data_IF_342980653599
#
_entry.id   IF_342980653599
#
_cell.length_a   1.000
_cell.length_b   1.000
_cell.length_c   1.000
_cell.angle_alpha   90.00
_cell.angle_beta   90.00
_cell.angle_gamma   90.00
#
_symmetry.space_group_name_H-M   'P 1'
#
loop_
_entity.id
_entity.type
_entity.pdbx_description
1 polymer ?
#
# COMPACT_ATOMS: atom_id res chain seq x y z
N UNK A 1 6.99 -1.74 -2.52
CA UNK A 1 8.67 -2.03 -2.12
C UNK A 1 8.32 -2.72 -0.67
N UNK A 2 9.33 -3.78 -0.67
CA UNK A 2 9.51 -4.60 0.94
C UNK A 2 10.38 -3.15 1.89
N UNK A 3 9.68 -2.91 3.12
CA UNK A 3 9.99 -1.84 3.34
C UNK A 3 10.95 -2.51 5.53
N UNK A 4 11.68 -1.60 5.36
CA UNK A 4 12.55 -2.08 7.08
C UNK A 4 12.17 -1.19 7.85
N UNK A 5 11.98 -0.80 9.06
CA UNK A 5 11.22 0.07 9.48
C UNK A 5 12.64 0.15 11.19
N UNK A 6 13.23 1.32 11.18
CA UNK A 6 13.83 1.53 12.49
C UNK A 6 13.41 2.60 13.45
N UNK A 7 12.00 2.69 13.47
CA UNK A 7 11.34 3.30 14.64
C UNK A 7 11.37 5.07 14.54
N UNK A 8 12.35 5.63 13.23
CA UNK A 8 13.08 7.20 14.00
C UNK A 8 12.31 7.26 12.69
N UNK A 9 11.11 8.79 13.20
CA UNK A 9 11.08 9.66 12.12
C UNK A 9 11.70 11.00 11.99
N UNK A 10 12.34 11.48 11.33
CA UNK A 10 13.31 12.52 10.94
C UNK A 10 12.79 14.32 11.01
N UNK A 11 11.73 13.36 10.07
CA UNK A 11 10.61 14.94 9.48
C UNK A 11 9.36 14.44 9.80
N UNK A 12 8.54 15.56 10.07
CA UNK A 12 6.91 15.28 9.54
C UNK A 12 6.37 14.61 8.14
N UNK A 13 7.00 14.94 7.57
CA UNK A 13 6.63 14.19 5.87
C UNK A 13 7.39 13.18 6.20
N UNK A 14 7.64 12.20 6.84
CA UNK A 14 8.43 11.03 6.74
C UNK A 14 7.37 10.20 6.67
N UNK A 15 5.75 10.19 7.61
CA UNK A 15 4.81 9.37 7.07
C UNK A 15 4.08 9.18 5.75
N UNK A 16 4.42 10.33 5.51
CA UNK A 16 3.68 10.60 3.60
C UNK A 16 4.75 9.84 2.86
N UNK A 17 5.85 9.89 3.22
CA UNK A 17 7.32 9.14 2.57
C UNK A 17 7.00 8.12 2.88
N UNK A 18 6.88 7.45 3.80
CA UNK A 18 6.72 5.32 4.72
C UNK A 18 5.41 5.24 3.79
N UNK A 19 4.33 6.01 3.38
CA UNK A 19 2.81 5.43 2.91
C UNK A 19 3.52 5.22 1.33
N UNK A 20 4.12 6.31 0.49
CA UNK A 20 4.40 6.28 -0.46
C UNK A 20 5.02 5.75 -1.10
N UNK A 21 6.24 5.17 0.05
CA UNK A 21 7.48 3.94 -0.72
C UNK A 21 6.32 2.04 -0.42
N UNK A 22 5.42 2.62 0.82
CA UNK A 22 4.87 1.05 1.04
C UNK A 22 4.00 1.05 -0.01
N UNK A 23 3.61 1.95 -1.07
CA UNK A 23 2.51 1.94 -1.76
C UNK A 23 3.10 1.43 -3.67
N UNK A 24 4.32 1.57 -3.64
CA UNK A 24 5.15 1.06 -4.64
C UNK A 24 4.72 -0.60 -4.74
N UNK A 25 4.15 -1.33 -4.06
CA UNK A 25 4.27 -2.51 -4.20
C UNK A 25 5.51 -3.75 -4.23
N UNK A 26 5.39 -4.82 -3.44
CA UNK A 26 6.66 -5.68 -3.47
C UNK A 26 6.72 -6.54 -4.68
N UNK A 27 7.98 -6.85 -4.61
CA UNK A 27 8.68 -7.77 -6.08
C UNK A 27 9.17 -7.16 -7.12
N UNK A 28 9.48 -7.58 -8.11
CA UNK A 28 9.67 -6.95 -9.36
C UNK A 28 8.67 -6.80 -10.24
N UNK A 29 7.57 -6.49 -9.88
CA UNK A 29 6.23 -6.08 -11.09
C UNK A 29 6.10 -4.94 -11.10
N UNK A 30 6.69 -3.68 -10.22
CA UNK A 30 6.82 -2.23 -10.79
C UNK A 30 8.42 -2.19 -10.59
N UNK A 31 8.59 -1.92 -9.28
CA UNK A 31 10.52 -1.77 -9.31
C UNK A 31 11.11 -2.51 -8.79
N UNK A 32 10.66 -3.36 -7.96
CA UNK A 32 11.29 -4.03 -6.62
C UNK A 32 12.19 -3.25 -5.44
N UNK A 33 13.22 -3.79 -4.83
CA UNK A 33 13.91 -3.09 -4.03
C UNK A 33 13.27 -2.98 -2.80
N UNK A 34 14.31 -2.86 -1.68
CA UNK A 34 14.35 -2.39 0.01
C UNK A 34 14.82 -1.11 0.52
N UNK A 35 13.68 -0.49 1.14
CA UNK A 35 13.38 0.45 1.67
C UNK A 35 13.87 0.72 3.10
N UNK A 36 14.74 1.17 3.74
CA UNK A 36 14.88 1.36 5.35
C UNK A 36 14.81 2.70 5.48
N UNK A 37 13.25 2.51 6.16
CA UNK A 37 13.32 4.00 6.49
C UNK A 37 13.45 4.35 8.17
N UNK A 38 13.79 5.56 8.39
CA UNK A 38 14.28 6.05 9.40
C UNK A 38 15.71 5.67 10.01
N UNK A 39 17.06 5.99 8.69
CA UNK A 39 17.80 5.05 9.00
C UNK A 39 19.15 6.68 9.52
N UNK A 40 20.14 6.11 10.76
CA UNK A 40 21.04 6.98 10.66
C UNK A 40 22.06 6.03 10.38
N UNK A 41 22.99 6.02 9.53
CA UNK A 41 24.12 4.99 9.50
C UNK A 41 24.92 5.78 10.38
N UNK A 42 25.91 4.81 10.53
CA UNK A 42 27.28 4.86 11.47
C UNK A 42 28.21 5.60 11.32
N UNK A 43 28.34 7.24 11.95
CA UNK A 43 29.17 8.17 11.64
C UNK A 43 28.53 8.97 10.52
N UNK A 44 27.29 8.96 10.62
CA UNK A 44 26.46 9.95 10.38
C UNK A 44 25.67 10.77 11.31
N UNK A 45 25.84 12.36 11.19
CA UNK A 45 25.59 13.01 11.92
C UNK A 45 23.91 13.36 11.87
N UNK A 46 23.42 13.18 11.39
CA UNK A 46 21.96 13.31 11.50
C UNK A 46 21.43 11.72 10.62
N UNK A 47 20.10 11.34 10.94
CA UNK A 47 19.35 10.49 10.49
C UNK A 47 18.70 10.91 9.32
N UNK A 48 18.07 10.11 8.06
CA UNK A 48 17.38 10.34 6.83
C UNK A 48 16.24 9.74 7.06
N UNK A 49 15.46 10.05 5.79
CA UNK A 49 13.69 9.77 5.89
C UNK A 49 13.68 7.85 5.49
N UNK A 50 14.30 7.94 4.22
CA UNK A 50 14.67 6.43 4.11
C UNK A 50 15.89 6.39 3.40
N UNK A 51 16.38 5.13 3.08
CA UNK A 51 17.76 4.86 2.27
C UNK A 51 16.68 3.56 1.52
N UNK A 52 16.93 3.74 0.12
CA UNK A 52 16.01 2.16 -1.28
C UNK A 52 17.04 2.03 -1.81
N UNK A 53 17.47 0.85 -1.54
CA UNK A 53 18.18 0.36 -2.43
C UNK A 53 17.24 -0.53 -3.30
N UNK A 54 17.16 0.00 -5.00
CA UNK A 54 16.54 -0.77 -6.09
C UNK A 54 17.86 -1.58 -6.22
N UNK A 55 17.49 -2.63 -6.97
CA UNK A 55 18.47 -3.33 -8.39
C UNK A 55 19.49 -2.39 -8.81
N UNK A 56 18.76 -1.39 -10.01
CA UNK A 56 19.25 -0.48 -10.64
C UNK A 56 19.79 1.07 -10.38
N UNK A 57 19.81 1.17 -8.79
CA UNK A 57 19.54 2.36 -7.73
C UNK A 57 19.64 2.54 -6.30
N UNK A 58 20.41 3.48 -5.79
CA UNK A 58 20.75 3.46 -4.62
C UNK A 58 19.76 4.88 -4.29
N UNK A 59 18.84 4.80 -4.16
CA UNK A 59 18.28 6.74 -3.60
C UNK A 59 18.21 7.04 -1.78
N UNK A 60 18.48 7.87 -2.14
CA UNK A 60 18.68 8.47 -0.21
C UNK A 60 17.45 9.48 -0.29
N UNK A 61 16.19 9.34 0.33
CA UNK A 61 15.11 10.08 0.70
C UNK A 61 15.27 10.59 1.79
N UNK A 62 15.27 12.25 1.70
CA UNK A 62 15.62 13.46 2.51
C UNK A 62 14.29 14.31 2.84
N UNK A 63 13.31 14.05 3.60
CA UNK A 63 12.07 15.31 4.04
C UNK A 63 12.49 16.43 4.73
N UNK A 64 11.94 17.36 3.70
CA UNK A 64 12.10 18.87 3.96
C UNK A 64 10.20 19.20 4.45
N UNK A 65 10.62 19.42 5.59
CA UNK A 65 9.10 20.11 6.32
C UNK A 65 8.61 22.18 6.09
N UNK A 66 7.86 22.34 4.60
CA UNK A 66 7.61 23.31 4.54
C UNK A 66 6.35 23.70 6.05
N UNK A 67 6.59 25.25 6.17
CA UNK A 67 5.82 25.94 7.45
C UNK A 67 4.75 25.69 7.11
N UNK A 68 3.74 26.14 6.20
CA UNK A 68 2.52 25.70 5.46
C UNK A 68 2.36 24.65 4.51
N UNK A 69 1.33 24.38 4.26
CA UNK A 69 0.81 23.60 2.66
C UNK A 69 1.21 24.81 2.26
N UNK A 70 1.25 24.07 0.31
CA UNK A 70 1.48 25.19 -0.68
C UNK A 70 0.62 24.61 -1.62
N UNK A 71 0.18 25.55 -2.32
CA UNK A 71 -0.25 24.84 -3.74
C UNK A 71 0.67 24.66 -5.20
N UNK A 72 1.53 25.76 -4.69
CA UNK A 72 2.48 25.60 -6.19
C UNK A 72 4.71 25.90 -4.90
N UNK A 73 5.20 25.14 -5.43
CA UNK A 73 6.16 24.92 -4.43
C UNK A 73 7.72 25.14 -6.12
N UNK A 74 8.43 26.45 -6.03
CA UNK A 74 9.55 26.66 -6.84
C UNK A 74 10.61 26.14 -5.75
N UNK A 75 11.10 25.02 -6.59
CA UNK A 75 12.22 24.03 -5.80
C UNK A 75 13.54 24.35 -6.38
N UNK A 76 14.27 25.12 -6.51
CA UNK A 76 15.60 25.05 -7.68
C UNK A 76 16.92 24.72 -6.57
N UNK A 77 17.42 23.83 -6.53
CA UNK A 77 18.54 23.23 -6.36
C UNK A 77 19.67 24.10 -5.36
N UNK A 78 19.85 25.16 -6.19
CA UNK A 78 20.60 26.21 -6.48
C UNK A 78 20.22 28.01 -5.81
N UNK A 79 19.08 28.00 -5.60
CA UNK A 79 18.62 29.23 -5.77
C UNK A 79 17.66 29.43 -4.73
N UNK A 80 16.77 30.39 -4.38
CA UNK A 80 15.86 30.55 -3.02
C UNK A 80 14.33 29.99 -3.51
N UNK A 81 14.07 28.95 -2.84
CA UNK A 81 12.41 28.26 -2.84
C UNK A 81 11.74 28.93 -2.45
N UNK A 82 10.01 29.13 -3.22
CA UNK A 82 9.37 29.62 -3.12
C UNK A 82 8.12 29.16 -3.00
N UNK A 83 7.39 29.37 -2.39
CA UNK A 83 6.25 29.20 -1.61
C UNK A 83 5.10 30.10 -2.41
N UNK A 84 4.21 28.93 -3.12
CA UNK A 84 2.93 30.20 -3.33
C UNK A 84 3.55 31.24 -3.91
N UNK A 85 4.69 31.61 -4.91
CA UNK A 85 5.48 32.66 -4.98
C UNK A 85 5.92 33.34 -4.51
N UNK A 86 6.44 33.44 -2.88
CA UNK A 86 6.54 33.90 -1.97
C UNK A 86 7.82 32.85 -1.33
N UNK A 87 9.10 33.47 -1.55
CA UNK A 87 10.34 33.18 -0.91
C UNK A 87 10.49 32.29 0.68
N UNK A 88 10.24 31.29 0.71
CA UNK A 88 10.66 30.65 1.76
C UNK A 88 11.85 31.29 2.95
N UNK A 89 11.39 31.48 3.58
CA UNK A 89 12.25 32.14 5.10
C UNK A 89 12.39 31.51 6.19
N UNK A 90 13.58 30.65 6.46
CA UNK A 90 13.75 29.64 7.57
C UNK A 90 13.56 30.47 8.64
N UNK A 91 13.96 29.60 9.83
CA UNK A 91 14.00 30.29 11.11
C UNK A 91 15.38 30.87 11.08
N UNK A 92 16.78 29.68 10.58
CA UNK A 92 17.49 30.10 10.22
C UNK A 92 18.19 31.21 8.87
N UNK A 93 18.50 31.96 8.95
CA UNK A 93 18.62 33.27 7.78
C UNK A 93 18.76 32.29 6.34
N UNK A 94 18.14 32.40 5.78
CA UNK A 94 18.18 32.35 4.27
C UNK A 94 18.68 31.31 3.63
N UNK A 95 19.38 30.27 4.18
CA UNK A 95 19.98 28.88 3.78
C UNK A 95 18.31 28.17 2.83
N UNK A 96 18.79 27.88 1.50
CA UNK A 96 17.98 27.11 1.07
C UNK A 96 18.14 25.80 1.11
N UNK A 97 16.58 25.20 1.62
CA UNK A 97 16.14 23.84 1.93
C UNK A 97 17.16 22.75 1.83
N UNK A 98 17.26 23.06 0.43
CA UNK A 98 17.90 22.09 -0.69
C UNK A 98 19.17 21.56 0.17
N UNK A 99 20.23 22.35 0.84
CA UNK A 99 21.30 22.64 1.14
C UNK A 99 21.75 21.61 2.17
N UNK A 100 20.89 21.70 2.84
CA UNK A 100 20.75 21.05 4.08
C UNK A 100 20.66 19.28 3.71
N UNK A 101 19.59 19.35 2.85
CA UNK A 101 19.08 17.90 2.76
C UNK A 101 19.99 17.24 1.52
N UNK A 102 20.45 17.62 1.02
CA UNK A 102 21.96 17.13 -0.16
C UNK A 102 22.90 17.06 0.56
N UNK A 103 23.30 17.54 1.66
CA UNK A 103 24.81 17.24 2.67
C UNK A 103 24.52 16.34 3.64
N UNK A 104 23.21 15.79 3.73
CA UNK A 104 22.62 14.57 4.71
C UNK A 104 22.73 13.90 3.52
N UNK A 105 22.42 14.00 2.28
CA UNK A 105 22.19 12.61 1.66
C UNK A 105 23.68 12.10 1.25
N UNK A 106 24.62 13.44 0.78
CA UNK A 106 26.29 12.86 0.76
C UNK A 106 27.05 12.29 1.61
N UNK A 107 26.44 12.94 3.09
CA UNK A 107 26.64 11.98 4.00
C UNK A 107 26.96 10.59 4.27
N UNK A 108 25.97 9.96 3.94
CA UNK A 108 24.77 8.54 4.00
C UNK A 108 25.92 8.23 2.36
N UNK A 109 25.92 8.53 1.54
CA UNK A 109 26.27 8.42 0.26
C UNK A 109 28.27 8.56 0.74
N UNK A 110 28.62 8.90 1.01
CA UNK A 110 30.28 8.84 1.48
C UNK A 110 29.99 7.42 2.29
N UNK A 111 29.52 7.31 3.74
CA UNK A 111 29.50 6.04 4.07
C UNK A 111 29.10 4.91 3.55
N UNK A 112 28.58 4.94 2.68
CA UNK A 112 28.02 3.80 2.02
C UNK A 112 29.57 3.59 0.70
N UNK A 113 29.75 4.14 0.42
CA UNK A 113 30.70 4.32 -0.59
C UNK A 113 32.40 3.33 -0.03
N UNK A 114 32.59 4.07 1.78
CA UNK A 114 33.82 3.48 2.25
C UNK A 114 33.67 2.33 2.79
N UNK A 115 32.40 1.65 3.01
CA UNK A 115 32.01 -0.05 2.85
C UNK A 115 31.79 -0.84 1.64
N UNK A 116 32.24 -0.71 0.55
CA UNK A 116 32.62 -0.90 -0.72
C UNK A 116 32.46 -0.02 -1.68
N UNK A 117 32.37 -0.81 -3.04
CA UNK A 117 31.73 0.25 -4.35
C UNK A 117 30.69 0.09 -4.26
N UNK A 118 29.90 0.74 -4.81
CA UNK A 118 28.39 1.07 -5.18
C UNK A 118 28.02 0.74 -6.88
N UNK A 119 27.78 -0.48 -6.86
CA UNK A 119 27.59 -0.84 -8.49
C UNK A 119 26.19 -0.08 -9.22
N UNK A 120 26.07 1.22 -8.38
CA UNK A 120 24.56 1.35 -8.69
C UNK A 120 24.51 3.28 -8.88
N UNK A 121 24.09 3.99 -10.00
CA UNK A 121 23.79 5.28 -9.89
C UNK A 121 22.89 5.48 -8.16
N UNK A 122 23.86 6.58 -7.13
CA UNK A 122 23.42 7.28 -6.87
C UNK A 122 22.44 8.43 -6.77
N UNK A 123 20.94 8.46 -6.52
CA UNK A 123 19.89 9.32 -6.18
C UNK A 123 19.53 9.87 -5.03
N UNK A 124 19.31 11.10 -4.99
CA UNK A 124 18.56 11.77 -3.83
C UNK A 124 16.59 12.35 -4.16
N UNK A 125 16.77 11.76 -3.26
CA UNK A 125 14.88 12.43 -3.31
C UNK A 125 14.69 13.44 -2.44
N UNK A 126 14.41 14.79 -2.81
CA UNK A 126 13.72 15.39 -1.06
C UNK A 126 12.21 15.54 -1.61
N UNK A 127 11.53 15.19 -0.41
CA UNK A 127 10.38 14.71 -0.07
C UNK A 127 10.21 16.07 0.43
N UNK A 128 8.54 16.65 -0.05
CA UNK A 128 8.49 18.08 0.51
C UNK A 128 6.99 17.73 1.07
N UNK A 129 6.80 17.97 2.33
CA UNK A 129 5.46 18.09 3.19
C UNK A 129 5.00 19.73 4.09
N UNK A 130 4.13 19.99 4.53
CA UNK A 130 3.17 19.07 4.85
C UNK A 130 2.01 18.66 3.59
N UNK A 131 2.29 19.35 2.14
CA UNK A 131 1.03 19.33 1.63
C UNK A 131 1.07 20.13 0.54
N UNK A 132 2.05 19.73 -1.00
CA UNK A 132 1.98 20.46 -2.27
C UNK A 132 1.39 20.00 -3.01
N UNK A 133 0.74 20.91 -4.03
CA UNK A 133 -0.25 20.26 -5.22
C UNK A 133 0.69 20.29 -5.95
N UNK A 134 1.58 21.25 -6.28
CA UNK A 134 2.28 21.01 -7.31
C UNK A 134 4.00 21.85 -7.00
N UNK A 135 4.79 20.69 -7.23
CA UNK A 135 6.29 20.94 -7.48
C UNK A 135 7.12 21.15 -8.54
N UNK A 136 7.76 22.25 -8.77
CA UNK A 136 8.24 22.78 -9.90
C UNK A 136 9.65 22.81 -9.86
N UNK A 137 10.37 22.16 -10.09
CA UNK A 137 12.30 21.88 -10.09
C UNK A 137 12.16 21.91 -11.40
N UNK A 138 13.49 23.09 -11.92
CA UNK A 138 14.12 23.89 -12.85
C UNK A 138 14.38 22.60 -13.66
N UNK A 139 14.57 22.57 -14.89
CA UNK A 139 14.50 21.33 -15.63
C UNK A 139 16.48 21.21 -16.54
N UNK A 140 17.15 22.06 -15.73
CA UNK A 140 18.77 21.79 -15.35
C UNK A 140 18.70 21.26 -14.18
N UNK A 141 17.95 20.69 -13.31
CA UNK A 141 18.61 20.42 -11.55
C UNK A 141 17.77 18.99 -11.97
N UNK A 142 16.72 18.91 -12.68
CA UNK A 142 15.91 17.49 -13.42
C UNK A 142 16.81 16.68 -14.17
N UNK A 143 17.85 17.06 -15.15
CA UNK A 143 18.85 16.24 -15.51
C UNK A 143 19.54 15.49 -14.77
N UNK A 144 19.95 16.07 -13.37
CA UNK A 144 20.74 15.70 -12.73
C UNK A 144 20.55 14.49 -11.83
N UNK A 145 20.87 13.87 -10.31
CA UNK A 145 20.70 13.19 -9.51
C UNK A 145 19.64 13.42 -8.46
N UNK A 146 19.23 14.43 -8.71
CA UNK A 146 18.13 14.81 -7.51
C UNK A 146 16.36 15.20 -7.91
N UNK A 147 15.67 14.47 -7.03
CA UNK A 147 13.99 14.84 -7.21
C UNK A 147 13.59 15.82 -6.44
N UNK A 148 13.12 16.52 -6.59
CA UNK A 148 12.02 17.49 -5.42
C UNK A 148 10.82 17.07 -5.85
N UNK A 149 9.60 16.66 -4.96
CA UNK A 149 8.73 16.27 -5.18
C UNK A 149 7.40 16.20 -3.45
N UNK A 150 6.64 16.32 -3.55
CA UNK A 150 5.60 15.72 -2.41
C UNK A 150 5.27 14.57 -2.89
N UNK A 151 5.82 13.37 -1.33
CA UNK A 151 5.93 11.93 -1.66
C UNK A 151 4.27 11.43 -1.94
N UNK A 152 3.97 11.13 -2.75
CA UNK A 152 2.02 10.59 -3.43
C UNK A 152 3.09 9.43 -4.34
N UNK A 153 2.27 8.03 -3.60
CA UNK A 153 2.75 7.25 -4.77
C UNK A 153 3.12 7.15 -6.22
N UNK A 154 2.64 8.00 -7.13
CA UNK A 154 2.69 8.34 -8.07
C UNK A 154 3.99 9.08 -8.24
N UNK A 155 4.36 10.15 -7.85
CA UNK A 155 5.60 10.75 -7.86
C UNK A 155 7.01 10.34 -7.13
N UNK A 156 6.58 9.69 -6.23
CA UNK A 156 7.71 8.76 -6.05
C UNK A 156 7.86 7.42 -6.91
N UNK A 157 7.18 6.77 -7.00
CA UNK A 157 7.12 6.01 -8.47
C UNK A 157 8.27 6.49 -9.54
N UNK A 158 7.28 7.79 -10.13
CA UNK A 158 8.13 8.67 -10.98
C UNK A 158 9.56 8.81 -10.90
N UNK A 159 9.78 9.57 -9.69
CA UNK A 159 11.36 10.00 -9.35
C UNK A 159 12.21 8.49 -9.34
N UNK A 160 11.98 7.26 -8.77
CA UNK A 160 12.15 6.31 -8.70
C UNK A 160 12.94 5.43 -10.02
N UNK A 161 11.78 5.36 -11.15
CA UNK A 161 11.83 5.22 -12.23
C UNK A 161 12.94 6.27 -12.88
N UNK A 162 12.82 7.18 -12.60
CA UNK A 162 14.09 8.16 -12.92
C UNK A 162 15.06 8.43 -12.61
N UNK A 163 15.61 7.71 -11.82
CA UNK A 163 17.09 7.99 -11.07
C UNK A 163 17.33 6.34 -10.51
N UNK A 164 16.64 5.23 -11.36
CA UNK A 164 16.77 3.97 -11.77
C UNK A 164 18.00 3.69 -13.01
N UNK A 165 19.32 3.90 -13.10
CA UNK A 165 19.32 4.13 -14.58
C UNK A 165 20.59 3.31 -14.67
N UNK A 166 20.87 2.41 -14.06
CA UNK A 166 21.73 1.45 -14.25
C UNK A 166 21.56 0.22 -15.50
N UNK A 167 22.46 -0.12 -16.00
CA UNK A 167 22.17 -0.86 -17.29
C UNK A 167 21.65 -2.78 -16.67
N UNK A 168 22.93 -2.95 -15.60
CA UNK A 168 22.36 -4.37 -14.79
C UNK A 168 21.84 -4.18 -13.41
N UNK A 169 21.12 -4.97 -13.03
CA UNK A 169 20.97 -5.07 -11.66
C UNK A 169 21.90 -5.82 -10.69
N UNK A 170 21.62 -5.13 -9.37
CA UNK A 170 22.99 -4.90 -8.27
C UNK A 170 22.83 -6.48 -7.59
N UNK A 171 23.40 -7.44 -7.35
CA UNK A 171 23.59 -8.38 -7.06
C UNK A 171 22.90 -8.36 -5.71
N UNK A 172 22.33 -9.90 -5.22
CA UNK A 172 22.22 -10.05 -3.80
C UNK A 172 22.97 -10.08 -2.58
N UNK A 173 24.14 -10.73 -2.93
CA UNK A 173 25.58 -10.26 -2.29
C UNK A 173 25.79 -8.80 -1.87
N UNK A 174 25.79 -7.64 -3.20
CA UNK A 174 25.94 -6.22 -3.00
C UNK A 174 24.50 -5.81 -2.19
N UNK A 175 23.66 -6.40 -2.29
CA UNK A 175 22.00 -5.52 -1.72
C UNK A 175 22.70 -6.01 -0.12
N UNK A 176 23.09 -7.15 0.45
CA UNK A 176 22.97 -7.21 1.53
C UNK A 176 23.90 -6.91 2.44
N UNK A 177 25.70 -6.33 1.97
CA UNK A 177 26.60 -5.57 2.38
C UNK A 177 26.11 -4.12 2.86
N UNK A 178 24.95 -3.65 1.72
CA UNK A 178 24.76 -2.27 1.86
C UNK A 178 23.74 -2.23 3.01
N UNK A 179 22.87 -2.89 2.59
CA UNK A 179 21.95 -3.26 4.29
C UNK A 179 22.51 -3.30 5.37
N UNK A 180 23.45 -4.31 5.45
CA UNK A 180 24.17 -4.57 6.91
C UNK A 180 25.03 -2.94 7.12
N UNK A 181 25.36 -2.69 6.04
CA UNK A 181 26.09 -1.07 6.42
C UNK A 181 24.94 0.06 6.92
N UNK A 182 23.85 0.06 6.58
CA UNK A 182 22.45 0.94 6.56
C UNK A 182 22.57 0.64 7.93
N UNK A 183 22.26 -0.85 8.10
CA UNK A 183 21.40 -1.05 9.84
C UNK A 183 21.89 -2.26 9.92
N UNK A 184 22.65 -2.39 10.83
CA UNK A 184 23.36 -3.27 11.30
C UNK A 184 23.04 -4.30 12.33
N UNK A 185 22.19 -3.38 13.53
CA UNK A 185 21.05 -3.79 14.27
C UNK A 185 19.55 -4.61 13.81
N UNK A 186 19.54 -4.86 12.33
CA UNK A 186 18.09 -5.20 12.26
C UNK A 186 18.32 -6.53 11.61
N UNK A 187 17.37 -7.02 11.65
CA UNK A 187 16.82 -8.79 11.53
C UNK A 187 17.60 -8.99 9.37
N UNK A 188 18.41 -9.78 9.32
CA UNK A 188 19.11 -9.37 7.89
C UNK A 188 17.60 -10.17 7.30
N UNK A 189 17.73 -9.68 5.76
CA UNK A 189 16.85 -10.06 4.82
C UNK A 189 17.78 -11.13 4.02
N UNK A 190 16.94 -12.69 3.99
CA UNK A 190 17.63 -13.84 3.42
C UNK A 190 17.62 -13.48 1.51
N UNK A 191 18.21 -14.42 1.45
CA UNK A 191 18.85 -13.92 -0.30
C UNK A 191 17.51 -14.25 -1.26
N UNK A 192 16.51 -15.15 -0.67
CA UNK A 192 15.25 -15.46 -1.77
C UNK A 192 14.27 -13.94 -1.18
N UNK A 193 14.10 -13.39 -0.46
CA UNK A 193 13.91 -12.34 -0.52
C UNK A 193 14.22 -11.45 -1.16
N UNK A 194 15.97 -11.31 -1.17
CA UNK A 194 16.04 -10.23 -1.81
C UNK A 194 15.75 -10.57 -3.53
N UNK A 195 16.19 -11.61 -3.59
CA UNK A 195 16.11 -12.30 -5.24
C UNK A 195 14.62 -11.91 -5.42
N UNK A 196 13.32 -12.04 -4.47
CA UNK A 196 11.91 -11.87 -4.66
C UNK A 196 12.25 -10.41 -5.13
N UNK A 197 12.94 -9.60 -4.73
CA UNK A 197 12.64 -7.83 -4.67
C UNK A 197 13.39 -7.48 -6.05
N UNK A 198 14.00 -8.25 -6.91
CA UNK A 198 14.52 -7.99 -8.12
C UNK A 198 16.10 -8.14 -8.45
N UNK A 199 16.43 -8.16 -7.19
CA UNK A 199 17.95 -8.39 -7.01
C UNK A 199 18.96 -9.58 -7.71
N UNK A 200 20.03 -9.52 -8.23
CA UNK A 200 20.42 -10.69 -9.06
C UNK A 200 20.63 -11.70 -8.00
N UNK A 201 20.15 -12.86 -8.21
CA UNK A 201 20.91 -14.29 -7.38
C UNK A 201 22.54 -14.39 -7.67
N UNK A 202 23.83 -14.74 -6.91
CA UNK A 202 24.61 -15.29 -7.02
C UNK A 202 24.29 -16.53 -8.58
N UNK A 203 25.39 -16.40 -9.72
CA UNK A 203 25.09 -17.27 -10.36
C UNK A 203 25.26 -18.79 -9.67
N UNK A 204 24.40 -19.91 -10.06
CA UNK A 204 24.61 -21.25 -9.50
C UNK A 204 26.41 -22.04 -9.90
N UNK A 205 26.92 -22.14 -9.31
CA UNK A 205 28.30 -22.57 -9.93
C UNK A 205 27.85 -24.13 -10.69
N UNK A 206 28.10 -23.53 -12.05
CA UNK A 206 27.77 -24.64 -13.05
C UNK A 206 28.35 -25.71 -12.71
N UNK A 207 27.84 -27.21 -12.58
CA UNK A 207 28.75 -28.07 -11.87
C UNK A 207 29.50 -28.61 -13.32
N UNK A 208 31.02 -27.79 -13.59
CA UNK A 208 31.40 -28.47 -14.67
C UNK A 208 31.01 -29.80 -14.87
N UNK A 209 30.19 -29.85 -16.06
CA UNK A 209 30.45 -31.23 -16.96
C UNK A 209 31.77 -31.52 -17.20
N UNK A 210 32.25 -32.46 -16.84
CA UNK A 210 33.76 -33.10 -16.59
C UNK A 210 33.76 -33.30 -18.38
N UNK A 211 34.37 -32.71 -19.34
CA UNK A 211 34.75 -32.55 -20.46
C UNK A 211 35.08 -34.06 -20.82
N UNK A 212 35.10 -35.29 -20.25
CA UNK A 212 35.26 -36.25 -20.73
C UNK A 212 34.37 -37.02 -20.69
N UNK A 213 33.56 -37.43 -20.64
CA UNK A 213 32.46 -38.41 -21.20
C UNK A 213 31.78 -38.26 -22.02
N UNK A 214 31.84 -37.57 -23.27
CA UNK A 214 31.30 -37.01 -24.46
C UNK A 214 32.59 -37.62 -25.08
N UNK A 215 32.26 -39.02 -25.63
CA UNK A 215 32.86 -39.43 -27.07
C UNK A 215 33.33 -41.36 -27.26
N UNK A 216 32.71 -41.69 -27.05
CA UNK A 216 32.93 -43.17 -27.19
C UNK A 216 31.96 -43.75 -28.23
N UNK A 217 32.10 -43.96 -29.09
CA UNK A 217 31.28 -44.69 -30.75
C UNK A 217 30.81 -46.05 -29.91
N UNK A 218 30.32 -46.57 -29.44
CA UNK A 218 29.79 -48.37 -29.07
C UNK A 218 29.57 -48.45 -30.63
N UNK A 219 29.64 -49.20 -31.54
CA UNK A 219 29.52 -50.30 -32.80
C UNK A 219 28.67 -51.31 -31.99
N UNK A 220 27.83 -51.76 -32.11
CA UNK A 220 27.09 -52.94 -32.23
C UNK A 220 28.21 -53.97 -33.16
N UNK A 221 28.35 -55.15 -32.59
CA UNK A 221 29.03 -56.62 -33.06
C UNK A 221 27.75 -56.92 -33.56
N UNK A 222 27.46 -57.19 -34.86
CA UNK A 222 26.84 -59.11 -35.55
C UNK A 222 26.89 -60.15 -34.65
N UNK A 223 25.98 -61.09 -34.46
CA UNK A 223 25.88 -62.46 -33.80
C UNK A 223 25.97 -63.54 -35.05
N UNK A 224 26.16 -64.45 -35.13
CA UNK A 224 26.28 -65.35 -36.00
C UNK A 224 25.01 -66.19 -36.39
N UNK A 225 25.41 -66.87 -37.53
CA UNK A 225 23.86 -67.68 -37.89
C UNK A 225 23.85 -69.01 -37.83
N UNK A 226 22.43 -69.52 -37.56
CA UNK A 226 22.29 -70.89 -38.48
C UNK A 226 20.89 -71.63 -38.02
N UNK A 227 20.25 -72.76 -38.41
CA UNK A 227 19.36 -72.54 -39.35
C UNK A 227 17.98 -73.03 -39.63
N UNK A 228 17.35 -72.58 -41.09
CA UNK A 228 16.34 -73.55 -41.26
C UNK A 228 15.48 -74.63 -41.06
N UNK A 229 14.13 -74.57 -41.22
CA UNK A 229 13.32 -75.52 -41.71
C UNK A 229 11.44 -74.69 -41.89
N UNK A 230 11.16 -74.99 -43.04
CA UNK A 230 10.05 -74.50 -43.89
C UNK A 230 8.52 -75.28 -43.03
N UNK A 231 7.43 -75.31 -44.25
CA UNK A 231 6.90 -74.01 -44.61
C UNK A 231 5.31 -74.49 -44.24
N UNK A 232 4.35 -73.51 -44.32
CA UNK A 232 3.05 -73.60 -45.30
C UNK A 232 2.49 -72.51 -44.71
N UNK A 233 1.32 -71.65 -45.94
CA UNK A 233 0.19 -70.65 -45.85
C UNK A 233 0.23 -69.47 -46.85
N UNK A 234 0.42 -69.76 -48.00
CA UNK A 234 0.26 -68.26 -48.27
C UNK A 234 -0.82 -67.66 -49.28
N UNK A 235 -1.57 -66.93 -49.73
CA UNK A 235 -1.13 -65.18 -49.32
C UNK A 235 -2.32 -64.74 -49.19
N UNK A 236 -2.19 -63.18 -49.02
CA UNK A 236 -2.59 -61.94 -49.53
C UNK A 236 -2.65 -60.43 -49.30
N UNK A 237 -2.20 -59.92 -50.04
CA UNK A 237 -2.16 -58.35 -50.14
C UNK A 237 -1.04 -58.02 -49.86
N UNK A 238 -0.66 -57.01 -51.41
CA UNK A 238 0.60 -56.38 -51.18
C UNK A 238 0.46 -55.02 -51.00
N UNK A 239 0.79 -54.29 -49.66
CA UNK A 239 1.29 -52.75 -49.93
C UNK A 239 2.96 -52.45 -49.53
N UNK A 240 3.48 -51.53 -49.75
CA UNK A 240 4.89 -51.10 -49.06
C UNK A 240 4.67 -49.41 -49.31
N UNK A 241 4.88 -49.13 -47.49
CA UNK A 241 5.27 -47.68 -47.69
C UNK A 241 5.57 -47.66 -45.80
N UNK A 242 6.67 -47.74 -45.74
CA UNK A 242 7.50 -46.40 -45.32
C UNK A 242 7.07 -45.12 -44.68
N UNK A 243 7.36 -45.22 -43.28
CA UNK A 243 7.17 -43.84 -42.76
C UNK A 243 8.13 -42.40 -43.31
N UNK A 244 7.46 -41.37 -43.49
CA UNK A 244 8.19 -40.14 -43.90
C UNK A 244 8.67 -39.76 -43.11
N UNK A 245 10.17 -39.54 -43.14
CA UNK A 245 10.88 -37.99 -42.44
C UNK A 245 10.30 -36.92 -42.64
N UNK A 246 9.45 -36.18 -41.68
CA UNK A 246 9.34 -34.84 -41.79
C UNK A 246 9.85 -33.64 -41.85
N UNK A 247 10.66 -33.30 -42.91
CA UNK A 247 11.19 -32.02 -43.80
C UNK A 247 11.40 -31.03 -42.71
N UNK A 248 11.77 -30.18 -42.20
CA UNK A 248 11.83 -28.67 -41.25
C UNK A 248 11.40 -27.81 -43.00
N UNK A 249 10.20 -26.40 -42.33
CA UNK A 249 10.04 -25.56 -43.36
C UNK A 249 10.79 -24.65 -43.43
N UNK A 250 11.20 -24.37 -45.10
CA UNK A 250 11.80 -22.96 -44.71
C UNK A 250 11.76 -21.74 -44.06
N UNK A 251 12.32 -20.91 -43.27
CA UNK A 251 12.67 -19.50 -42.91
C UNK A 251 11.53 -18.85 -43.73
N UNK A 252 10.38 -18.28 -43.58
CA UNK A 252 9.96 -17.19 -44.34
C UNK A 252 10.64 -15.70 -43.79
N UNK A 253 10.97 -15.03 -45.02
CA UNK A 253 11.70 -13.64 -45.21
C UNK A 253 10.75 -12.79 -43.94
N UNK A 254 11.27 -12.19 -43.23
CA UNK A 254 10.24 -11.20 -42.59
C UNK A 254 10.48 -9.83 -43.18
N UNK A 255 9.49 -9.64 -44.15
CA UNK A 255 8.81 -8.05 -44.73
C UNK A 255 8.98 -7.48 -43.43
N UNK A 256 9.99 -5.63 -43.81
CA UNK A 256 9.81 -4.55 -42.59
C UNK A 256 8.39 -4.29 -42.40
N UNK A 257 8.12 -4.18 -40.87
CA UNK A 257 6.79 -3.38 -41.00
C UNK A 257 7.02 -1.90 -41.63
N UNK A 258 5.91 -1.28 -42.00
CA UNK A 258 5.89 -0.08 -41.83
C UNK A 258 5.93 0.60 -41.18
N UNK A 259 6.41 1.98 -40.25
CA UNK A 259 5.79 2.45 -39.20
C UNK A 259 4.24 3.35 -39.21
N UNK A 260 3.53 3.21 -38.03
CA UNK A 260 2.02 3.61 -37.87
C UNK A 260 1.74 4.63 -38.48
N UNK A 261 0.66 5.19 -39.43
CA UNK A 261 0.42 5.88 -39.64
C UNK A 261 -0.24 7.05 -38.35
N UNK A 262 0.40 8.41 -38.16
CA UNK A 262 -0.26 9.44 -36.90
C UNK A 262 -1.48 9.37 -36.96
N UNK A 263 -2.13 9.21 -35.72
CA UNK A 263 -3.45 9.00 -35.37
C UNK A 263 -4.13 10.59 -36.00
N UNK A 264 -5.34 10.45 -36.55
CA UNK A 264 -6.17 11.65 -36.64
C UNK A 264 -6.44 11.93 -35.40
N UNK A 265 -6.27 13.69 -35.42
CA UNK A 265 -6.55 14.69 -34.42
C UNK A 265 -8.14 14.37 -34.09
N UNK A 266 -8.36 14.51 -32.57
CA UNK A 266 -9.39 14.31 -31.80
C UNK A 266 -10.60 15.60 -32.42
N UNK A 267 -11.87 15.52 -32.77
CA UNK A 267 -12.65 16.37 -32.93
C UNK A 267 -12.89 17.44 -32.28
N UNK A 268 -12.93 18.86 -32.22
CA UNK A 268 -13.19 20.22 -31.08
C UNK A 268 -14.56 19.52 -30.64
N UNK A 269 -14.09 20.38 -29.49
CA UNK A 269 -15.15 19.92 -28.24
C UNK A 269 -16.33 20.73 -28.22
N UNK A 270 -16.95 20.48 -28.56
CA UNK A 270 -18.70 21.80 -28.84
C UNK A 270 -18.23 22.63 -27.39
N UNK A 271 -18.52 23.71 -27.87
CA UNK A 271 -18.56 25.07 -27.11
C UNK A 271 -19.45 24.37 -25.98
N UNK A 272 -19.97 24.91 -24.64
CA UNK A 272 -20.41 24.80 -23.54
C UNK A 272 -21.60 26.05 -23.76
N UNK A 273 -23.08 25.35 -23.91
CA UNK A 273 -23.98 26.56 -24.61
C UNK A 273 -24.39 27.12 -22.83
N UNK A 274 -24.94 28.45 -22.96
CA UNK A 274 -24.82 29.20 -21.50
C UNK A 274 -26.12 28.88 -21.64
N UNK A 275 -26.31 28.23 -19.84
CA UNK A 275 -27.38 27.53 -19.18
C UNK A 275 -28.34 29.23 -18.74
N UNK A 276 -29.47 29.00 -19.02
CA UNK A 276 -30.32 29.93 -18.89
C UNK A 276 -31.03 29.90 -17.62
N UNK A 277 -31.08 31.13 -16.54
CA UNK A 277 -31.43 30.40 -15.42
C UNK A 277 -33.56 30.28 -15.81
N UNK A 278 -34.12 29.13 -14.86
CA UNK A 278 -35.47 29.36 -15.06
C UNK A 278 -36.38 30.19 -14.18
N UNK A 279 -36.70 31.28 -14.66
CA UNK A 279 -36.80 32.49 -13.82
C UNK A 279 -38.59 32.49 -12.81
N UNK A 280 -38.75 30.60 -12.90
CA UNK A 280 -40.30 30.49 -12.61
C UNK A 280 -39.85 29.89 -10.60
N UNK A 281 -38.86 29.48 -10.63
CA UNK A 281 -38.80 29.69 -8.93
C UNK A 281 -39.29 30.09 -8.13
N UNK A 282 -39.33 31.80 -7.91
CA UNK A 282 -39.84 32.91 -7.36
C UNK A 282 -41.24 32.71 -6.71
N UNK A 283 -42.12 31.95 -7.95
CA UNK A 283 -43.23 32.80 -8.00
C UNK A 283 -44.08 31.19 -7.24
N UNK A 284 -43.40 29.57 -7.52
CA UNK A 284 -43.80 28.51 -6.34
C UNK A 284 -43.31 28.77 -4.90
N UNK A 285 -42.55 30.01 -4.89
CA UNK A 285 -41.85 29.66 -3.34
C UNK A 285 -43.37 30.86 -2.76
N UNK A 286 -43.76 31.47 -3.31
CA UNK A 286 -44.70 32.76 -2.91
C UNK A 286 -45.91 32.05 -2.86
N UNK A 287 -46.21 31.21 -3.40
CA UNK A 287 -47.81 29.90 -3.33
C UNK A 287 -47.55 29.52 -2.47
N UNK A 288 -46.45 28.54 -1.90
CA UNK A 288 -46.36 28.08 -1.02
C UNK A 288 -46.30 28.68 0.51
N UNK A 289 -45.85 29.65 0.53
CA UNK A 289 -45.90 30.60 1.88
C UNK A 289 -47.17 31.12 2.02
N UNK A 290 -47.88 31.74 0.93
CA UNK A 290 -49.41 31.93 1.53
C UNK A 290 -50.43 31.12 2.04
N UNK A 291 -49.98 29.70 1.37
CA UNK A 291 -51.12 28.56 1.89
C UNK A 291 -50.65 27.97 3.59
N UNK A 292 -49.24 27.94 3.91
CA UNK A 292 -48.81 28.12 5.04
C UNK A 292 -49.36 28.71 5.80
N UNK A 293 -49.67 30.49 5.89
CA UNK A 293 -50.24 31.62 6.19
C UNK A 293 -51.64 31.11 6.42
N UNK A 294 -52.35 30.95 5.53
CA UNK A 294 -53.73 30.51 5.27
C UNK A 294 -53.91 29.02 6.48
N UNK A 295 -52.97 28.03 6.96
CA UNK A 295 -53.14 27.01 6.87
C UNK A 295 -53.11 27.54 8.74
N UNK A 296 -52.19 28.29 9.06
CA UNK A 296 -51.72 28.96 10.49
C UNK A 296 -52.78 29.75 10.90
N UNK A 297 -53.50 30.45 9.79
CA UNK A 297 -54.60 31.30 11.02
C UNK A 297 -55.66 30.25 10.81
N UNK A 298 -55.80 29.60 10.03
CA UNK A 298 -57.21 28.89 10.68
C UNK A 298 -57.30 27.39 11.81
N UNK A 299 -55.95 27.37 12.17
CA UNK A 299 -55.58 26.48 13.10
C UNK A 299 -55.50 27.46 14.46
N UNK A 300 -55.78 28.87 14.41
CA UNK A 300 -55.25 29.82 16.01
C UNK A 300 -56.61 29.90 16.13
N UNK A 301 -57.27 30.17 14.81
CA UNK A 301 -59.04 30.56 15.16
C UNK A 301 -60.19 29.45 15.78
N UNK A 302 -60.21 28.02 16.21
CA UNK A 302 -60.76 27.09 16.78
C UNK A 302 -60.12 26.60 17.70
N UNK A 303 -59.68 27.33 19.13
CA UNK A 303 -59.77 26.86 20.04
C UNK A 303 -61.01 27.04 21.14
N UNK A 304 -62.10 25.81 21.34
CA UNK A 304 -62.35 25.41 22.54
C UNK A 304 -63.34 24.11 22.88
N UNK A 305 -63.21 23.45 23.19
CA UNK A 305 -63.70 22.06 23.74
C UNK A 305 -62.30 20.80 23.41
N UNK A 306 -62.83 20.99 25.43
CA UNK A 306 -61.68 19.62 25.35
C UNK A 306 -61.97 18.39 24.72
N UNK A 307 -60.81 17.39 24.55
CA UNK A 307 -60.58 16.04 24.27
C UNK A 307 -59.42 15.84 24.23
N UNK A 308 -59.29 14.74 25.28
CA UNK A 308 -57.74 14.36 26.01
C UNK A 308 -57.20 13.59 24.77
N UNK A 309 -56.08 14.23 24.15
CA UNK A 309 -55.27 13.57 23.17
C UNK A 309 -55.06 11.98 23.37
N UNK A 310 -55.05 11.40 22.60
CA UNK A 310 -55.01 9.69 22.73
C UNK A 310 -53.48 9.64 22.77
N UNK A 311 -52.70 8.70 23.41
CA UNK A 311 -51.12 8.73 23.85
C UNK A 311 -50.37 8.79 22.70
N UNK A 312 -49.97 9.84 22.37
CA UNK A 312 -48.55 9.96 21.78
C UNK A 312 -47.66 8.45 21.71
N UNK A 313 -47.82 7.71 20.65
CA UNK A 313 -46.86 7.01 20.53
C UNK A 313 -45.47 7.37 20.39
N UNK A 314 -44.87 6.99 21.76
CA UNK A 314 -43.24 7.23 21.70
C UNK A 314 -42.51 6.81 20.19
N UNK A 315 -41.97 7.64 20.29
CA UNK A 315 -41.17 7.22 19.06
C UNK A 315 -40.71 6.10 19.50
N UNK A 316 -40.03 4.77 18.39
CA UNK A 316 -39.80 3.66 18.64
C UNK A 316 -38.82 4.05 19.21
N UNK A 317 -37.97 3.36 20.18
CA UNK A 317 -36.82 3.27 20.94
C UNK A 317 -35.98 3.11 19.78
N UNK A 318 -34.93 3.86 19.67
CA UNK A 318 -34.02 3.57 18.53
C UNK A 318 -33.29 2.25 19.46
N UNK A 319 -32.72 1.35 18.84
CA UNK A 319 -32.43 0.03 19.61
C UNK A 319 -31.14 0.60 20.26
N UNK A 320 -30.90 0.64 21.32
CA UNK A 320 -30.05 1.57 22.22
C UNK A 320 -29.39 0.67 22.49
N UNK A 321 -28.08 0.03 21.62
CA UNK A 321 -27.11 -1.53 22.40
C UNK A 321 -26.33 -1.24 23.15
N UNK A 322 -25.48 -1.71 23.58
CA UNK A 322 -24.85 -1.78 24.88
C UNK A 322 -24.22 -0.42 25.38
N UNK A 323 -24.13 0.22 26.28
CA UNK A 323 -23.37 1.44 26.44
C UNK A 323 -22.26 1.01 28.17
N UNK A 324 -20.99 1.49 27.35
CA UNK A 324 -20.13 1.09 28.13
C UNK A 324 -19.55 2.53 28.25
N UNK A 325 -19.12 2.87 29.37
CA UNK A 325 -18.09 4.15 29.54
C UNK A 325 -18.66 5.51 29.04
N UNK A 326 -19.91 5.66 29.17
CA UNK A 326 -20.91 6.68 28.06
C UNK A 326 -20.41 6.64 26.52
N UNK A 327 -20.05 5.29 25.89
CA UNK A 327 -20.42 5.30 25.01
C UNK A 327 -21.54 4.07 25.04
N UNK A 328 -22.17 4.30 23.62
CA UNK A 328 -23.46 3.56 23.36
C UNK A 328 -22.92 2.63 21.79
N UNK A 329 -23.30 1.65 21.88
CA UNK A 329 -22.92 1.17 20.63
C UNK A 329 -23.44 0.17 20.19
N UNK A 330 -23.88 0.00 18.43
CA UNK A 330 -25.21 -0.44 17.88
C UNK A 330 -24.23 -1.18 16.96
N UNK A 331 -25.16 -2.57 17.04
CA UNK A 331 -24.58 -3.83 16.40
C UNK A 331 -24.79 -3.84 14.64
N UNK A 332 -23.98 -3.57 13.88
CA UNK A 332 -24.13 -3.87 12.89
C UNK A 332 -23.57 -4.95 11.73
N UNK A 333 -22.45 -5.90 11.98
CA UNK A 333 -22.05 -6.47 11.84
C UNK A 333 -21.55 -7.58 12.89
N UNK A 334 -22.20 -9.16 13.21
CA UNK A 334 -21.01 -10.22 13.71
C UNK A 334 -20.95 -11.24 13.38
N UNK A 335 -19.47 -12.00 13.44
CA UNK A 335 -19.96 -13.50 12.73
C UNK A 335 -18.98 -14.12 13.55
N UNK A 336 -18.53 -15.50 13.11
CA UNK A 336 -17.73 -16.24 13.22
C UNK A 336 -17.14 -17.07 12.38
N UNK A 337 -15.23 -17.52 11.83
CA UNK A 337 -14.95 -17.85 11.14
C UNK A 337 -13.81 -18.92 11.62
N UNK A 338 -13.87 -20.19 11.20
CA UNK A 338 -12.26 -20.91 11.51
C UNK A 338 -11.40 -20.30 11.00
N UNK A 339 -11.31 -19.75 9.43
CA UNK A 339 -10.01 -19.26 8.61
C UNK A 339 -9.58 -17.74 9.03
N UNK A 340 -8.49 -17.42 9.68
CA UNK A 340 -8.10 -16.02 9.73
C UNK A 340 -7.58 -15.28 8.28
N UNK A 341 -6.60 -16.04 7.90
CA UNK A 341 -5.81 -15.22 7.21
C UNK A 341 -6.69 -14.69 5.78
N UNK A 342 -7.41 -14.73 5.40
CA UNK A 342 -8.53 -14.80 4.38
C UNK A 342 -9.39 -12.95 4.54
N UNK A 343 -9.36 -12.95 6.01
CA UNK A 343 -10.22 -11.84 6.74
C UNK A 343 -8.96 -10.99 7.04
N UNK A 344 -7.52 -11.05 7.08
CA UNK A 344 -6.60 -10.19 7.49
C UNK A 344 -6.30 -9.30 6.10
N UNK A 345 -5.41 -8.06 6.60
CA UNK A 345 -4.22 -7.97 5.61
C UNK A 345 -3.17 -7.53 6.08
N UNK A 346 -1.75 -7.24 5.09
CA UNK A 346 -0.30 -6.61 5.86
C UNK A 346 0.29 -7.81 6.67
N UNK A 347 0.74 -7.56 7.03
CA UNK A 347 2.12 -8.99 7.83
C UNK A 347 1.36 -9.02 8.80
N UNK A 348 -0.12 -9.11 9.11
CA UNK A 348 -1.00 -9.49 9.83
C UNK A 348 -1.79 -10.93 9.36
N UNK A 349 -1.89 -10.65 8.34
CA UNK A 349 -1.94 -12.21 7.08
C UNK A 349 -1.33 -12.63 6.55
N UNK A 350 0.20 -12.49 6.39
CA UNK A 350 1.07 -13.07 6.54
C UNK A 350 1.38 -13.96 7.45
N UNK A 351 1.34 -13.33 8.68
CA UNK A 351 1.62 -14.56 10.33
C UNK A 351 0.20 -15.48 10.25
N UNK A 352 -0.81 -14.91 9.90
CA UNK A 352 -1.80 -15.90 9.75
C UNK A 352 -1.90 -16.60 9.05
N UNK A 353 -1.34 -17.03 7.82
CA UNK A 353 -0.99 -17.83 6.66
C UNK A 353 -0.24 -18.70 7.66
N UNK A 354 1.12 -18.45 7.99
CA UNK A 354 2.25 -19.08 8.68
C UNK A 354 1.94 -19.84 9.93
N UNK A 355 0.78 -19.05 10.78
CA UNK A 355 0.20 -19.73 12.23
C UNK A 355 -1.08 -19.79 12.38
N UNK A 356 -1.69 -21.17 11.91
CA UNK A 356 -3.03 -20.42 11.85
C UNK A 356 -3.96 -20.61 13.15
N UNK A 357 -4.67 -19.56 13.34
CA UNK A 357 -5.74 -19.27 14.61
C UNK A 357 -6.74 -20.66 14.32
N UNK A 358 -7.44 -21.07 15.44
CA UNK A 358 -8.37 -21.77 15.72
C UNK A 358 -9.91 -21.13 15.42
N UNK A 359 -10.15 -20.14 15.88
CA UNK A 359 -10.90 -18.98 15.38
C UNK A 359 -10.93 -18.08 15.03
N UNK A 360 -11.65 -17.70 14.23
CA UNK A 360 -11.73 -15.82 14.28
C UNK A 360 -13.46 -15.32 14.66
N UNK A 361 -13.50 -14.58 15.45
CA UNK A 361 -14.44 -13.46 16.21
C UNK A 361 -14.57 -12.21 15.28
N UNK A 362 -15.23 -12.11 14.86
CA UNK A 362 -15.33 -10.47 14.49
C UNK A 362 -16.70 -9.63 14.42
N UNK A 363 -16.78 -8.27 15.25
CA UNK A 363 -17.63 -7.89 14.77
C UNK A 363 -17.83 -6.19 15.03
N UNK A 364 -18.80 -5.87 13.93
CA UNK A 364 -18.45 -4.22 13.53
C UNK A 364 -19.97 -3.52 14.39
N UNK A 365 -19.69 -2.31 14.99
CA UNK A 365 -20.07 -1.17 16.00
C UNK A 365 -20.49 -0.21 15.15
N UNK A 366 -21.98 1.06 14.86
CA UNK A 366 -21.62 2.11 15.17
C UNK A 366 -21.74 2.64 16.60
N UNK A 367 -20.65 3.86 17.18
CA UNK A 367 -20.54 3.86 18.30
C UNK A 367 -21.03 5.07 18.56
N UNK A 368 -21.30 5.70 19.94
CA UNK A 368 -21.96 7.45 20.10
C UNK A 368 -21.22 7.71 21.40
N UNK A 369 -20.56 8.79 21.10
CA UNK A 369 -19.84 9.35 22.09
C UNK A 369 -20.10 11.00 21.76
N UNK A 370 -20.62 12.06 22.89
CA UNK A 370 -21.32 13.01 23.14
C UNK A 370 -21.60 13.62 22.32
N UNK A 371 -22.78 12.49 21.13
CA UNK A 371 -23.56 12.92 19.96
C UNK A 371 -22.60 12.96 18.41
N UNK A 372 -21.29 12.13 18.66
CA UNK A 372 -20.46 12.25 17.51
C UNK A 372 -20.54 10.47 17.04
N UNK A 373 -20.52 10.44 15.91
CA UNK A 373 -20.60 9.09 15.51
C UNK A 373 -19.62 8.56 14.93
N UNK A 374 -18.69 6.98 15.55
CA UNK A 374 -17.64 6.57 15.26
C UNK A 374 -17.93 4.95 14.21
N UNK A 375 -17.35 5.06 13.68
CA UNK A 375 -17.17 3.54 13.39
C UNK A 375 -16.36 2.75 14.42
N UNK A 376 -16.95 1.64 14.62
CA UNK A 376 -15.54 0.35 15.22
C UNK A 376 -15.56 -0.80 14.85
N UNK A 377 -14.24 -1.29 14.20
CA UNK A 377 -14.14 -3.04 13.83
C UNK A 377 -13.82 -3.66 15.44
N UNK A 378 -14.23 -4.66 15.38
CA UNK A 378 -13.38 -5.49 16.81
C UNK A 378 -13.25 -6.80 15.58
N UNK A 379 -11.91 -7.50 16.88
CA UNK A 379 -11.77 -8.88 15.76
C UNK A 379 -11.20 -9.35 17.50
N UNK A 380 -11.34 -10.35 17.58
CA UNK A 380 -10.99 -11.65 18.32
C UNK A 380 -10.01 -12.82 17.81
N UNK A 381 -9.17 -12.99 17.83
CA UNK A 381 -8.54 -14.01 17.48
C UNK A 381 -8.12 -15.08 18.15
N UNK A 382 -8.44 -16.53 17.91
CA UNK A 382 -8.14 -17.66 18.73
C UNK A 382 -7.34 -18.53 18.21
N UNK A 383 -5.79 -18.54 19.14
CA UNK A 383 -4.94 -19.62 19.15
C UNK A 383 -4.42 -21.00 19.78
N UNK A 384 -3.86 -22.25 18.96
CA UNK A 384 -3.75 -23.41 19.54
C UNK A 384 -3.31 -23.11 21.24
N UNK A 385 -2.27 -21.99 21.41
CA UNK A 385 -1.25 -21.83 23.08
C UNK A 385 -1.03 -20.53 22.81
N UNK A 386 -0.49 -19.91 24.05
CA UNK A 386 -0.74 -18.75 24.16
C UNK A 386 0.62 -17.81 23.78
N UNK A 387 1.63 -18.50 23.73
CA UNK A 387 3.22 -18.44 22.63
C UNK A 387 2.60 -17.62 21.65
N UNK A 388 1.62 -18.46 21.00
CA UNK A 388 1.51 -18.19 19.66
C UNK A 388 0.36 -16.19 19.60
N UNK A 389 -0.27 -16.57 20.27
CA UNK A 389 -1.13 -15.08 20.49
C UNK A 389 -0.40 -14.02 21.14
N UNK A 390 0.38 -14.47 21.88
CA UNK A 390 2.06 -13.27 22.18
C UNK A 390 2.56 -12.59 21.17
N UNK A 391 3.19 -13.98 20.32
CA UNK A 391 3.68 -13.49 19.43
C UNK A 391 2.90 -12.48 18.21
N UNK A 392 1.45 -12.79 18.29
CA UNK A 392 0.52 -12.05 16.79
C UNK A 392 0.47 -11.00 17.81
N UNK A 393 0.08 -10.84 19.05
CA UNK A 393 -0.09 -9.46 19.78
C UNK A 393 1.06 -8.46 19.32
N UNK A 394 2.17 -9.38 19.97
CA UNK A 394 3.63 -7.84 19.29
C UNK A 394 3.58 -7.81 18.02
N UNK A 395 2.68 -8.05 17.12
CA UNK A 395 2.60 -8.14 15.38
C UNK A 395 1.77 -6.83 15.66
N UNK A 396 0.64 -6.84 15.95
CA UNK A 396 -1.10 -6.44 15.71
C UNK A 396 -0.69 -5.40 16.53
N UNK A 397 0.29 -4.78 17.41
CA UNK A 397 0.14 -3.63 18.22
C UNK A 397 1.30 -3.08 17.97
N UNK A 398 2.00 -3.68 16.45
CA UNK A 398 3.19 -2.74 16.33
C UNK A 398 2.71 -1.86 14.32
N UNK A 399 2.60 -0.73 14.69
CA UNK A 399 2.56 0.35 13.60
C UNK A 399 2.60 -0.30 12.62
N UNK A 400 1.84 -0.51 11.42
CA UNK A 400 1.38 -0.36 9.76
C UNK A 400 1.96 -2.26 9.51
N UNK A 401 1.74 -3.18 10.61
CA UNK A 401 1.55 -4.26 10.67
C UNK A 401 0.50 -4.70 9.75
N UNK A 402 -0.47 -3.91 9.23
CA UNK A 402 -1.74 -4.34 8.88
C UNK A 402 -2.83 -4.99 9.95
N UNK A 403 -3.84 -5.55 9.43
CA UNK A 403 -4.89 -5.78 10.73
C UNK A 403 -6.12 -6.72 10.43
N UNK A 404 -6.98 -6.89 11.21
CA UNK A 404 -8.37 -7.52 10.54
C UNK A 404 -9.61 -6.59 9.88
N UNK A 405 -9.80 -7.08 8.65
CA UNK A 405 -10.62 -6.21 7.81
C UNK A 405 -11.81 -6.18 9.08
N UNK A 406 -12.15 -5.01 9.12
CA UNK A 406 -14.04 -4.80 9.26
C UNK A 406 -14.97 -5.68 8.64
N UNK A 407 -15.67 -6.65 9.27
CA UNK A 407 -16.87 -7.26 8.65
C UNK A 407 -17.90 -6.38 8.15
N UNK A 408 -18.28 -5.56 9.26
CA UNK A 408 -19.55 -4.71 8.18
C UNK A 408 -19.00 -4.19 6.80
N UNK A 409 -17.82 -3.70 6.55
CA UNK A 409 -17.20 -3.14 5.50
C UNK A 409 -16.88 -4.60 4.48
N UNK A 410 -16.72 -5.66 4.90
CA UNK A 410 -16.68 -6.67 4.02
C UNK A 410 -17.94 -7.40 3.40
N UNK A 411 -18.97 -7.23 4.16
CA UNK A 411 -20.10 -7.86 4.50
C UNK A 411 -21.46 -6.21 3.58
N UNK A 412 -20.78 -5.23 3.41
CA UNK A 412 -21.96 -4.29 3.13
C UNK A 412 -23.08 -3.59 3.93
N UNK A 413 -22.88 -3.89 5.25
CA UNK A 413 -23.56 -4.02 6.34
C UNK A 413 -23.66 -2.45 6.57
N UNK A 414 -23.21 -1.38 6.35
CA UNK A 414 -22.71 -0.01 6.41
C UNK A 414 -23.67 0.70 6.10
N UNK A 415 -24.15 1.67 6.96
CA UNK A 415 -25.33 2.57 6.63
C UNK A 415 -24.76 3.46 5.84
N UNK A 416 -24.90 3.89 4.47
CA UNK A 416 -23.81 4.35 3.44
C UNK A 416 -22.77 4.60 2.84
N UNK A 417 -21.99 5.18 2.69
CA UNK A 417 -20.46 5.33 2.95
C UNK A 417 -19.75 3.86 3.55
N UNK A 418 -19.00 2.90 3.34
CA UNK A 418 -18.25 2.24 3.92
C UNK A 418 -16.99 2.93 4.66
N UNK A 419 -16.78 2.99 6.48
CA UNK A 419 -15.21 3.66 6.78
C UNK A 419 -14.50 2.93 6.39
N UNK A 420 -13.08 3.65 5.70
CA UNK A 420 -11.80 2.99 5.38
C UNK A 420 -11.23 2.62 6.33
N UNK A 421 -11.45 2.90 8.15
CA UNK A 421 -10.72 2.77 9.05
C UNK A 421 -9.18 3.29 8.76
N UNK A 422 -9.16 4.82 8.19
CA UNK A 422 -7.80 5.31 8.13
C UNK A 422 -7.28 6.37 9.01
N UNK A 423 -6.40 6.30 9.84
CA UNK A 423 -6.60 7.09 11.07
C UNK A 423 -7.31 6.63 12.43
N UNK A 424 -7.71 5.21 12.12
CA UNK A 424 -8.48 5.12 13.62
C UNK A 424 -7.51 4.84 14.86
N UNK A 425 -7.76 5.09 15.72
CA UNK A 425 -7.66 4.60 16.91
C UNK A 425 -8.03 3.19 17.31
N UNK A 426 -6.09 2.48 17.81
CA UNK A 426 -6.31 1.59 17.94
C UNK A 426 -6.33 1.06 19.34
N UNK A 427 -6.90 -0.02 19.72
CA UNK A 427 -6.75 -0.93 20.92
C UNK A 427 -6.52 -2.16 21.01
N UNK A 428 -5.51 -2.65 22.20
CA UNK A 428 -5.74 -4.43 21.93
C UNK A 428 -5.55 -4.44 23.30
N UNK A 429 -6.31 -6.16 24.21
CA UNK A 429 -6.08 -7.20 24.76
C UNK A 429 -5.85 -8.62 24.13
N UNK A 430 -4.62 -8.70 25.83
CA UNK A 430 -4.54 -10.22 25.36
C UNK A 430 -5.25 -10.94 26.65
N UNK A 431 -5.79 -11.77 26.40
CA UNK A 431 -6.35 -13.34 27.78
C UNK A 431 -6.27 -14.66 27.14
N UNK A 432 -4.81 -15.29 27.60
CA UNK A 432 -4.45 -16.55 27.33
C UNK A 432 -4.35 -16.82 25.40
N UNK A 433 -4.90 -17.48 25.15
CA UNK A 433 -4.67 -17.84 23.84
C UNK A 433 -5.48 -16.62 22.51
N UNK A 434 -6.60 -15.83 23.61
CA UNK A 434 -6.79 -15.10 22.48
C UNK A 434 -6.12 -13.62 22.70
N UNK A 435 -6.39 -12.93 21.54
CA UNK A 435 -6.13 -11.65 21.19
C UNK A 435 -7.41 -10.91 20.84
N UNK A 436 -7.94 -9.61 21.18
CA UNK A 436 -8.99 -8.65 20.81
C UNK A 436 -8.51 -7.58 20.33
N UNK A 437 -8.19 -6.65 18.97
CA UNK A 437 -7.95 -5.88 18.47
C UNK A 437 -9.58 -5.23 18.21
N UNK A 438 -9.08 -4.16 18.35
CA UNK A 438 -10.39 -3.27 18.77
C UNK A 438 -9.70 -1.56 17.25
N UNK A 439 -10.57 -1.12 16.05
CA UNK A 439 -10.28 0.00 15.83
C UNK A 439 -11.19 0.91 15.43
N UNK A 440 -11.01 2.20 16.06
CA UNK A 440 -12.30 3.34 15.91
C UNK A 440 -11.98 4.15 14.94
N UNK A 441 -12.56 4.83 14.14
CA UNK A 441 -12.77 6.36 13.23
C UNK A 441 -13.82 6.55 13.46
N UNK A 442 -13.78 8.05 13.08
CA UNK A 442 -14.88 8.89 12.72
C UNK A 442 -15.76 8.26 11.30
N UNK A 443 -17.28 8.72 11.96
CA UNK A 443 -17.88 8.33 10.44
C UNK A 443 -18.24 9.54 9.64
N UNK A 444 -17.78 10.94 10.25
CA UNK A 444 -17.78 11.61 9.66
C UNK A 444 -16.79 13.16 9.64
N UNK A 445 -15.86 12.43 8.74
CA UNK A 445 -14.72 13.35 9.04
C UNK A 445 -13.65 12.35 9.04
N UNK A 446 -11.97 13.27 9.03
CA UNK A 446 -10.94 12.36 9.03
C UNK A 446 -10.83 12.08 10.34
N UNK A 447 -9.97 10.99 10.84
CA UNK A 447 -9.44 9.95 12.00
C UNK A 447 -8.15 10.46 12.14
N UNK A 448 -7.70 10.84 13.53
CA UNK A 448 -6.34 10.32 13.80
C UNK A 448 -6.09 9.82 15.46
N UNK A 449 -4.99 8.44 14.68
CA UNK A 449 -4.97 7.59 16.18
C UNK A 449 -4.81 8.14 17.30
N UNK A 450 -4.73 9.30 17.37
CA UNK A 450 -4.01 10.09 18.96
C UNK A 450 -5.52 10.91 19.34
N UNK A 451 -6.74 11.05 18.31
CA UNK A 451 -8.10 11.81 18.92
C UNK A 451 -8.26 10.70 20.35
N UNK A 452 -8.25 11.36 21.38
CA UNK A 452 -8.81 11.19 23.11
C UNK A 452 -9.81 10.45 22.94
N UNK A 453 -11.05 10.88 22.08
CA UNK A 453 -12.43 10.48 21.87
C UNK A 453 -12.51 9.31 21.37
N UNK A 454 -12.15 9.15 20.48
CA UNK A 454 -11.53 7.30 19.70
C UNK A 454 -10.92 6.89 20.21
N UNK A 455 -10.09 7.46 20.77
CA UNK A 455 -8.91 6.55 21.96
C UNK A 455 -10.09 5.39 23.36
N UNK A 456 -11.05 6.65 23.63
CA UNK A 456 -12.17 6.33 24.57
C UNK A 456 -13.12 5.27 24.00
N UNK A 457 -13.73 5.34 23.01
CA UNK A 457 -14.18 4.30 22.15
C UNK A 457 -13.66 3.25 21.55
N UNK A 458 -12.35 2.84 21.46
CA UNK A 458 -11.79 2.07 21.28
C UNK A 458 -11.74 0.74 22.91
N UNK A 459 -11.10 1.72 23.20
CA UNK A 459 -10.95 1.42 24.82
C UNK A 459 -12.34 0.36 25.71
N UNK A 460 -13.38 1.42 25.56
CA UNK A 460 -15.12 1.18 26.15
C UNK A 460 -15.47 0.20 25.23
N UNK A 461 -14.84 -0.54 23.78
CA UNK A 461 -15.15 -1.53 23.02
C UNK A 461 -14.46 -2.63 23.49
N UNK A 462 -13.39 -2.61 24.07
CA UNK A 462 -12.40 -3.67 24.55
C UNK A 462 -13.36 -4.63 25.62
N UNK A 463 -14.07 -3.79 26.07
CA UNK A 463 -15.43 -4.17 27.54
C UNK A 463 -16.55 -4.86 26.82
N UNK A 464 -16.72 -5.26 25.52
CA UNK A 464 -18.22 -5.42 25.23
C UNK A 464 -17.65 -7.09 24.96
N UNK A 465 -19.14 -7.86 25.18
CA UNK A 465 -19.12 -9.09 24.96
C UNK A 465 -18.67 -9.75 23.96
N UNK A 466 -18.12 -10.55 23.95
CA UNK A 466 -16.75 -11.23 22.70
C UNK A 466 -17.82 -11.47 21.31
N UNK A 467 -18.12 -11.76 20.43
CA UNK A 467 -18.88 -11.42 19.27
C UNK A 467 -19.32 -13.15 19.14
N UNK A 468 -20.77 -13.36 19.11
CA UNK A 468 -21.48 -14.71 19.38
C UNK A 468 -21.13 -15.18 18.19
N UNK A 469 -21.59 -16.55 17.71
CA UNK A 469 -21.50 -17.46 16.46
C UNK A 469 -22.60 -16.82 15.74
#
# INVERSE_FOLDING_TARGET
MRLVRLAQKPSRVADDIRAALASLGRGNTVIGGVAVVGVQPPGCPRAVDAVVLLPKALLIVVGVDLPDPAMKLEAPLADQWKADGWPLVGTDEASNPAVEALSRAASVATHLRSVGELPVPVGTVIAVGPYVETVEQPPADLAGPVRVLHPTPTSMLAATVSLASAAEPCSVATARTLLAALAPETARLDDEVLAGEGFEPAPEPVEEADPLVALAPTVPAEPPTQPMRHPKGRPTGAVRRAAPSATLPPLSKVTPVPPPAPAPAPPPRPAAAPRQPVRWLPMAAMGLLLALLVTAVVMAATGDSGEQPPAQAAPPPVPSGPQVDGVSFVERAAGTVPTCAPHAFGDTQAMLERTPCTALRRASYEATLDGRRAAVSMAVVEFGVAAQAGTFKQLVDGPGNGGIADLATETGRWPGQPPAFLGASYQSMASQTTIRTVQACWLDGPSTPADPALTRIARAALSLPTPGP
#
